data_IF_272305559808
#
_entry.id   IF_272305559808
#
_cell.length_a   1.000
_cell.length_b   1.000
_cell.length_c   1.000
_cell.angle_alpha   90.00
_cell.angle_beta   90.00
_cell.angle_gamma   90.00
#
_symmetry.space_group_name_H-M   'P 1'
#
loop_
_entity.id
_entity.type
_entity.pdbx_description
1 polymer ?
#
# COMPACT_ATOMS: atom_id res chain seq x y z
N UNK A 1 12.40 14.37 22.48
CA UNK A 1 13.51 13.58 22.12
C UNK A 1 14.60 13.83 21.49
N UNK A 2 15.55 13.54 21.57
CA UNK A 2 16.63 14.14 20.68
C UNK A 2 17.28 12.19 20.03
N UNK A 3 17.07 12.28 19.28
CA UNK A 3 17.08 10.94 18.29
C UNK A 3 18.57 10.86 17.67
N UNK A 4 19.78 11.67 17.57
CA UNK A 4 20.63 12.10 18.21
C UNK A 4 21.36 10.79 18.01
N UNK A 5 20.83 9.69 18.52
CA UNK A 5 21.53 8.39 18.93
C UNK A 5 20.71 7.27 18.20
N UNK A 6 19.89 7.45 17.46
CA UNK A 6 18.95 6.66 16.99
C UNK A 6 19.28 6.87 15.67
N UNK A 7 19.99 7.76 15.09
CA UNK A 7 20.14 7.87 13.40
C UNK A 7 21.33 6.74 12.44
N UNK A 8 21.54 6.55 11.65
CA UNK A 8 22.02 5.76 11.34
C UNK A 8 22.67 6.33 9.64
N UNK A 9 23.47 6.61 9.66
CA UNK A 9 24.06 7.73 8.53
C UNK A 9 24.62 6.26 7.17
N UNK A 10 24.08 6.66 6.02
CA UNK A 10 24.37 5.52 4.80
C UNK A 10 25.66 6.20 4.63
N UNK A 11 26.49 5.13 4.35
CA UNK A 11 28.09 4.89 4.16
C UNK A 11 28.35 4.51 2.43
N UNK A 12 27.55 3.47 2.01
CA UNK A 12 27.61 3.34 0.56
C UNK A 12 26.49 2.54 0.52
N UNK A 13 25.90 2.00 -0.39
CA UNK A 13 24.47 1.90 -0.79
C UNK A 13 25.08 0.48 -2.15
N UNK A 14 24.22 -0.36 -2.38
CA UNK A 14 24.32 -1.34 -3.65
C UNK A 14 23.24 -2.09 -3.81
N UNK A 15 22.82 -1.82 -5.07
CA UNK A 15 21.51 -2.84 -5.77
C UNK A 15 21.90 -4.59 -5.68
N UNK A 16 21.72 -5.50 -5.30
CA UNK A 16 21.72 -6.76 -5.03
C UNK A 16 20.81 -7.39 -5.84
N UNK A 17 19.20 -6.41 -6.54
CA UNK A 17 18.43 -7.22 -6.96
C UNK A 17 17.48 -6.31 -7.31
N UNK A 18 17.23 -6.08 -8.91
CA UNK A 18 15.88 -5.23 -9.30
C UNK A 18 14.54 -5.70 -10.05
N UNK A 19 13.71 -5.71 -9.38
CA UNK A 19 12.82 -6.23 -10.16
C UNK A 19 11.47 -5.53 -10.46
N UNK A 20 10.49 -5.72 -11.21
CA UNK A 20 9.61 -5.05 -11.25
C UNK A 20 8.40 -4.17 -10.28
N UNK A 21 9.04 -4.61 -8.92
CA UNK A 21 7.91 -4.38 -7.97
C UNK A 21 8.42 -3.70 -6.88
N UNK A 22 10.03 -4.15 -6.58
CA UNK A 22 10.65 -3.47 -5.63
C UNK A 22 11.90 -3.93 -6.25
N UNK A 23 13.06 -3.14 -5.48
CA UNK A 23 14.66 -3.84 -5.77
C UNK A 23 14.69 -4.03 -4.03
N UNK A 24 15.88 -4.67 -4.26
CA UNK A 24 16.70 -5.40 -3.32
C UNK A 24 17.94 -4.25 -2.86
N UNK A 25 18.12 -3.55 -1.39
CA UNK A 25 19.31 -2.63 -1.22
C UNK A 25 20.43 -3.77 0.11
N UNK A 26 21.48 -3.30 -0.16
CA UNK A 26 22.68 -3.70 0.69
C UNK A 26 23.49 -2.67 1.21
N UNK A 27 22.76 -1.74 2.27
CA UNK A 27 23.72 -0.88 2.60
C UNK A 27 24.76 -1.00 3.92
N UNK A 28 25.90 -0.40 3.73
CA UNK A 28 26.67 0.02 4.77
C UNK A 28 26.28 1.42 5.29
N UNK A 29 25.63 1.15 6.83
CA UNK A 29 25.61 2.03 7.54
C UNK A 29 26.67 2.64 8.53
N UNK A 30 26.87 3.91 8.78
CA UNK A 30 27.31 4.10 10.19
C UNK A 30 26.38 4.71 11.64
N UNK A 31 26.57 3.55 12.55
CA UNK A 31 25.87 3.65 13.89
C UNK A 31 26.53 4.93 14.13
N UNK A 32 25.22 5.39 15.54
CA UNK A 32 25.95 6.73 16.67
C UNK A 32 27.14 6.32 17.29
N UNK A 33 27.67 5.00 17.19
CA UNK A 33 28.67 4.87 17.97
C UNK A 33 29.75 4.74 17.23
N UNK A 34 30.04 4.74 15.81
CA UNK A 34 30.77 5.03 14.79
C UNK A 34 31.20 4.31 14.47
N UNK A 35 30.74 2.67 14.52
CA UNK A 35 30.84 1.47 14.14
C UNK A 35 29.83 1.13 12.93
N UNK A 36 30.61 0.61 11.93
CA UNK A 36 29.39 0.26 10.80
C UNK A 36 28.51 -1.17 11.10
N UNK A 37 27.65 -1.05 10.44
CA UNK A 37 26.80 -2.24 10.11
C UNK A 37 26.18 -2.30 8.93
N UNK A 38 25.23 -3.39 8.53
CA UNK A 38 24.86 -3.71 7.01
C UNK A 38 23.26 -3.71 7.08
N UNK A 39 22.41 -3.19 6.32
CA UNK A 39 21.16 -3.42 5.77
C UNK A 39 20.47 -3.41 4.65
N UNK A 40 20.27 -5.02 4.68
CA UNK A 40 19.37 -5.43 3.69
C UNK A 40 17.62 -5.32 3.80
N UNK A 41 17.68 -4.64 2.47
CA UNK A 41 16.21 -3.77 2.65
C UNK A 41 15.00 -4.19 1.47
N UNK A 42 13.99 -4.13 0.79
CA UNK A 42 12.96 -4.29 -0.15
C UNK A 42 13.01 -2.31 -0.53
N UNK A 43 13.33 -1.89 -1.61
CA UNK A 43 12.67 -0.46 -1.91
C UNK A 43 11.85 -0.50 -2.55
N UNK A 44 10.60 0.06 -1.65
CA UNK A 44 9.10 -0.01 -3.03
C UNK A 44 8.70 1.25 -3.30
N UNK A 45 7.95 1.61 -4.50
CA UNK A 45 7.81 2.91 -4.56
C UNK A 45 6.58 3.45 -3.79
N UNK A 46 5.14 2.93 -3.20
CA UNK A 46 4.63 3.03 -1.98
C UNK A 46 3.24 2.70 -3.09
N UNK A 47 2.14 2.63 -2.03
CA UNK A 47 1.12 1.98 -2.45
C UNK A 47 -0.36 2.80 -1.93
N UNK A 48 -1.28 2.73 -2.50
CA UNK A 48 -2.39 3.50 -2.06
C UNK A 48 -3.80 2.43 -1.45
N UNK A 49 -4.46 2.62 -0.96
CA UNK A 49 -5.12 1.53 -0.36
C UNK A 49 -6.91 2.45 0.14
N UNK A 50 -8.14 2.51 -0.09
CA UNK A 50 -9.19 2.72 -0.02
C UNK A 50 -10.38 2.17 0.51
N UNK A 51 -10.72 2.31 1.59
CA UNK A 51 -11.76 2.09 2.53
C UNK A 51 -13.19 2.61 1.91
N UNK A 52 -13.84 1.71 0.89
CA UNK A 52 -15.06 2.33 0.07
C UNK A 52 -16.65 1.86 1.37
N UNK A 53 -16.57 3.22 1.69
CA UNK A 53 -18.09 3.65 3.03
C UNK A 53 -18.93 3.27 2.27
N UNK A 54 -19.98 2.48 2.02
CA UNK A 54 -21.33 2.54 1.71
C UNK A 54 -22.24 3.37 2.20
N UNK A 55 -23.46 3.79 2.26
CA UNK A 55 -24.51 4.76 2.31
C UNK A 55 -25.12 4.05 4.15
N UNK A 56 -24.91 2.73 3.25
CA UNK A 56 -25.53 1.70 4.57
C UNK A 56 -24.81 1.59 5.33
N UNK A 57 -23.28 1.86 5.83
CA UNK A 57 -22.28 1.49 6.59
C UNK A 57 -22.01 0.52 6.68
N UNK A 58 -21.87 -0.71 5.30
CA UNK A 58 -21.03 -1.52 4.72
C UNK A 58 -19.46 -0.85 4.24
N UNK A 59 -18.37 -2.10 3.86
CA UNK A 59 -17.49 -1.49 3.30
C UNK A 59 -17.24 -2.22 2.13
N UNK A 60 -16.93 -2.15 1.34
CA UNK A 60 -16.52 -2.61 -0.22
C UNK A 60 -15.51 -3.73 0.57
N UNK A 61 -15.40 -5.07 0.61
CA UNK A 61 -14.24 -5.61 0.30
C UNK A 61 -14.49 -6.43 -0.86
N UNK A 62 -12.90 -6.69 -1.16
CA UNK A 62 -12.38 -7.57 -2.25
C UNK A 62 -11.26 -8.82 -2.01
N UNK A 63 -11.74 -10.00 -2.72
CA UNK A 63 -10.95 -11.07 -2.40
C UNK A 63 -9.40 -11.26 -3.74
N UNK A 64 -8.31 -11.28 -3.40
CA UNK A 64 -7.39 -12.10 -4.48
C UNK A 64 -6.79 -12.82 -4.40
N UNK A 65 -6.45 -13.75 -4.72
CA UNK A 65 -4.95 -14.48 -4.68
C UNK A 65 -3.95 -14.20 -4.18
N UNK A 66 -3.15 -14.07 -3.20
CA UNK A 66 -2.54 -13.58 -2.72
C UNK A 66 -1.03 -14.52 -3.22
N UNK A 67 -0.34 -14.32 -3.97
CA UNK A 67 0.42 -15.58 -4.14
C UNK A 67 2.14 -15.42 -3.41
N UNK A 68 2.50 -15.19 -2.74
CA UNK A 68 3.84 -14.67 -1.36
C UNK A 68 2.69 -15.53 -0.31
N UNK A 69 1.41 -15.50 0.07
CA UNK A 69 0.79 -15.95 0.64
C UNK A 69 -0.05 -17.51 0.91
N UNK A 70 0.24 -17.92 -0.66
CA UNK A 70 -0.69 -19.10 -1.22
C UNK A 70 -2.32 -19.44 -0.65
N UNK A 71 -2.79 -18.16 -0.27
CA UNK A 71 -4.19 -18.39 -0.26
C UNK A 71 -4.83 -16.92 -1.11
N UNK A 72 -6.33 -16.82 -0.81
CA UNK A 72 -7.09 -15.86 -1.64
C UNK A 72 -7.48 -15.20 0.34
N UNK A 73 -6.93 -13.84 -0.30
CA UNK A 73 -7.35 -13.11 0.63
C UNK A 73 -8.30 -12.11 0.79
N UNK A 74 -9.11 -11.43 1.96
CA UNK A 74 -9.69 -10.48 1.69
C UNK A 74 -9.38 -9.03 2.23
N UNK A 75 -9.26 -8.27 1.59
CA UNK A 75 -8.67 -6.88 0.87
C UNK A 75 -9.39 -5.86 1.24
N UNK A 76 -8.90 -4.43 1.56
CA UNK A 76 -9.71 -3.21 0.76
C UNK A 76 -8.86 -3.00 -0.77
N UNK A 77 -9.78 -2.57 -1.55
CA UNK A 77 -9.05 -2.17 -2.80
C UNK A 77 -7.73 -1.56 -2.63
N UNK A 78 -7.23 -1.68 -3.57
CA UNK A 78 -5.54 -1.00 -3.03
C UNK A 78 -4.67 -1.47 -4.19
N UNK A 79 -3.48 -0.68 -4.89
CA UNK A 79 -2.89 -0.42 -5.63
C UNK A 79 -1.48 -0.09 -5.49
N UNK A 80 -0.56 -0.36 -5.72
CA UNK A 80 0.91 0.23 -5.99
C UNK A 80 0.48 1.98 -6.78
N UNK A 81 1.81 2.50 -6.56
CA UNK A 81 2.17 4.18 -7.04
C UNK A 81 2.79 3.66 -8.21
N UNK A 82 2.37 4.20 -9.14
CA UNK A 82 3.06 3.85 -10.91
C UNK A 82 4.16 5.14 -10.90
N UNK A 83 5.28 5.39 -11.76
CA UNK A 83 5.52 6.37 -12.21
C UNK A 83 5.34 7.39 -12.54
N UNK A 84 3.95 7.65 -12.95
CA UNK A 84 2.80 8.75 -13.17
C UNK A 84 2.70 9.63 -12.44
N UNK A 85 2.17 9.03 -11.21
CA UNK A 85 1.39 9.60 -10.16
C UNK A 85 2.16 10.36 -9.27
N UNK A 86 1.80 11.60 -9.31
CA UNK A 86 2.41 12.87 -8.85
C UNK A 86 1.46 13.02 -7.50
N UNK A 87 0.00 12.20 -6.92
CA UNK A 87 -0.70 12.29 -5.95
C UNK A 87 -1.31 11.37 -5.51
N UNK A 88 -0.69 11.16 -4.17
CA UNK A 88 -1.44 9.48 -3.82
C UNK A 88 -3.10 9.58 -3.60
N UNK A 89 -3.70 10.51 -3.94
CA UNK A 89 -5.08 10.36 -4.07
C UNK A 89 -5.37 10.32 -5.35
N UNK A 90 -4.70 10.85 -6.45
CA UNK A 90 -5.03 10.19 -8.08
C UNK A 90 -4.71 8.63 -8.17
N UNK A 91 -3.63 8.18 -7.40
CA UNK A 91 -3.93 6.79 -7.89
C UNK A 91 -5.29 5.78 -7.12
N UNK A 92 -5.08 6.61 -5.58
CA UNK A 92 -6.83 5.71 -5.24
C UNK A 92 -7.79 6.01 -5.83
N UNK A 93 -7.77 6.90 -6.38
CA UNK A 93 -9.43 6.99 -7.43
C UNK A 93 -8.80 6.26 -8.66
N UNK A 94 -7.67 5.44 -9.06
CA UNK A 94 -7.55 5.77 -10.39
C UNK A 94 -7.86 3.56 -9.76
N UNK A 95 -7.38 3.13 -8.55
CA UNK A 95 -7.21 1.73 -7.88
C UNK A 95 -8.67 1.54 -7.86
N UNK A 96 -9.54 2.24 -7.33
CA UNK A 96 -11.09 1.93 -6.69
C UNK A 96 -11.74 1.71 -7.75
N UNK A 97 -11.81 2.59 -8.86
CA UNK A 97 -12.76 2.78 -10.29
C UNK A 97 -11.96 1.23 -11.37
N UNK A 98 -10.57 1.09 -11.20
CA UNK A 98 -10.23 0.09 -12.22
C UNK A 98 -10.49 -1.50 -11.18
N UNK A 99 -10.07 -1.91 -10.38
CA UNK A 99 -10.45 -2.67 -8.97
C UNK A 99 -11.94 -3.46 -9.08
N UNK A 100 -12.45 -2.00 -8.49
CA UNK A 100 -14.00 -2.99 -8.14
C UNK A 100 -14.92 -1.63 -9.33
N UNK A 101 -14.60 -1.23 -10.13
CA UNK A 101 -15.48 0.16 -10.80
C UNK A 101 -16.23 1.18 -10.00
N UNK A 102 -15.85 1.13 -8.93
CA UNK A 102 -16.65 2.38 -7.90
C UNK A 102 -15.99 4.07 -8.24
N UNK A 103 -16.53 4.81 -7.94
CA UNK A 103 -16.37 6.23 -8.06
C UNK A 103 -16.78 6.93 -6.73
N UNK A 104 -15.89 7.59 -6.20
CA UNK A 104 -16.51 8.07 -4.97
C UNK A 104 -16.49 9.92 -5.39
N UNK A 105 -17.60 10.64 -4.48
CA UNK A 105 -17.52 12.33 -3.72
C UNK A 105 -16.68 12.63 -3.21
N UNK A 106 -16.07 11.63 -2.15
CA UNK A 106 -15.26 12.59 -1.66
C UNK A 106 -13.99 11.13 -0.60
N UNK A 107 -13.03 11.61 -0.66
CA UNK A 107 -11.75 11.15 -0.20
C UNK A 107 -10.65 11.76 1.02
N UNK A 108 -11.24 11.23 2.41
CA UNK A 108 -10.77 11.30 3.19
C UNK A 108 -9.40 10.77 3.81
N UNK A 109 -8.25 11.61 3.53
CA UNK A 109 -6.92 10.56 4.15
C UNK A 109 -6.38 10.18 5.57
N UNK A 110 -6.84 9.12 5.34
CA UNK A 110 -6.82 8.35 7.47
C UNK A 110 -5.71 8.25 8.10
N UNK A 111 -4.54 8.32 6.87
CA UNK A 111 -3.10 8.19 7.48
C UNK A 111 -2.50 7.33 6.46
N UNK A 112 -0.94 7.19 6.64
CA UNK A 112 -0.09 6.11 6.14
C UNK A 112 0.30 4.75 7.14
N UNK A 113 0.05 4.16 6.89
CA UNK A 113 0.02 2.51 7.02
C UNK A 113 1.44 2.31 6.05
N UNK A 114 2.70 1.82 7.71
CA UNK A 114 3.52 1.69 7.14
C UNK A 114 3.76 0.05 7.63
N UNK A 115 4.18 -0.86 6.22
CA UNK A 115 4.39 -2.18 6.34
C UNK A 115 5.49 -2.41 7.39
N UNK A 116 5.70 -3.44 7.16
CA UNK A 116 7.18 -4.27 8.49
C UNK A 116 8.46 -3.20 8.26
N UNK A 117 8.69 -2.05 9.07
CA UNK A 117 9.16 -0.62 8.76
C UNK A 117 10.88 -1.25 8.99
N UNK A 118 11.22 -2.93 9.70
CA UNK A 118 12.61 -3.26 9.30
C UNK A 118 12.99 -3.49 8.03
N UNK A 119 11.97 -4.40 7.27
CA UNK A 119 12.79 -4.74 5.96
C UNK A 119 12.46 -3.76 4.24
N UNK A 120 11.29 -3.08 4.99
CA UNK A 120 10.17 -2.87 3.44
C UNK A 120 9.99 -0.86 4.22
N UNK A 121 10.60 -0.83 2.42
CA UNK A 121 10.26 1.10 2.83
C UNK A 121 9.17 1.63 1.94
N UNK A 122 8.08 0.87 2.01
CA UNK A 122 7.07 1.08 1.53
C UNK A 122 5.68 1.63 2.36
N UNK A 123 5.14 2.24 1.62
CA UNK A 123 4.24 3.57 2.46
C UNK A 123 2.69 3.33 1.65
N UNK A 124 1.87 2.75 2.82
CA UNK A 124 0.36 2.87 2.01
C UNK A 124 -0.36 4.10 2.65
N UNK A 125 -0.66 4.67 1.59
CA UNK A 125 -1.47 5.84 2.16
C UNK A 125 -2.86 5.72 1.98
N UNK A 126 -3.55 5.83 3.00
CA UNK A 126 -5.21 4.72 3.35
C UNK A 126 -6.02 6.39 3.15
N UNK A 127 -7.06 6.14 2.59
CA UNK A 127 -8.38 7.12 2.60
C UNK A 127 -9.81 6.23 2.57
N UNK A 128 -10.07 6.89 3.45
CA UNK A 128 -11.59 6.51 3.23
C UNK A 128 -12.67 7.09 2.23
N UNK A 129 -13.18 6.56 1.30
CA UNK A 129 -14.29 7.11 0.12
C UNK A 129 -15.58 6.94 0.35
N UNK A 130 -16.30 8.04 0.55
CA UNK A 130 -17.73 7.92 0.78
C UNK A 130 -18.52 8.84 -0.25
N UNK A 131 -20.20 8.09 -0.87
CA UNK A 131 -20.71 8.91 -1.79
C UNK A 131 -20.77 8.39 -3.17
N UNK A 132 -20.63 6.81 -3.05
CA UNK A 132 -20.10 5.87 -3.82
C UNK A 132 -21.02 5.88 -5.21
N UNK A 133 -20.51 5.87 -6.08
CA UNK A 133 -21.19 5.77 -7.59
C UNK A 133 -20.67 4.82 -8.06
N UNK A 134 -21.32 3.30 -8.81
CA UNK A 134 -20.90 2.25 -8.85
C UNK A 134 -21.07 2.07 -11.13
N UNK A 135 -19.77 1.72 -11.56
CA UNK A 135 -19.68 1.58 -12.64
C UNK A 135 -19.15 -0.62 -13.00
N UNK A 136 -18.54 -0.29 -14.13
CA UNK A 136 -17.66 -1.39 -14.41
C UNK A 136 -16.45 -1.50 -14.11
N UNK A 137 -15.79 -2.46 -13.65
CA UNK A 137 -14.48 -2.67 -13.16
C UNK A 137 -13.69 -3.27 -14.65
N UNK A 138 -12.50 -2.56 -14.59
CA UNK A 138 -11.51 -2.91 -15.39
C UNK A 138 -10.19 -3.11 -14.64
N UNK A 139 -10.34 -4.31 -14.34
CA UNK A 139 -9.04 -4.66 -13.54
C UNK A 139 -7.47 -5.28 -14.40
N UNK A 140 -6.36 -4.86 -13.96
CA UNK A 140 -5.82 -5.54 -15.28
C UNK A 140 -5.78 -7.69 -15.58
N UNK A 141 -5.28 -7.45 -16.98
CA UNK A 141 -5.51 -8.59 -17.34
C UNK A 141 -5.06 -10.05 -16.61
N UNK A 142 -3.78 -9.58 -15.82
CA UNK A 142 -3.37 -10.78 -14.59
C UNK A 142 -3.66 -10.82 -13.07
N UNK A 143 -5.08 -9.74 -12.73
CA UNK A 143 -6.04 -9.38 -12.13
C UNK A 143 -7.26 -10.30 -12.03
N UNK A 144 -7.29 -11.29 -10.95
CA UNK A 144 -8.56 -12.28 -10.61
C UNK A 144 -9.00 -11.56 -9.33
N UNK A 145 -9.58 -11.00 -9.49
CA UNK A 145 -10.63 -10.14 -8.09
C UNK A 145 -12.44 -10.36 -8.25
N UNK A 146 -12.94 -10.55 -7.04
CA UNK A 146 -14.21 -10.95 -6.67
C UNK A 146 -14.46 -9.66 -5.41
N UNK A 147 -15.48 -8.98 -5.38
CA UNK A 147 -15.86 -8.08 -4.18
C UNK A 147 -17.55 -7.95 -4.04
N UNK A 148 -17.70 -7.55 -2.78
CA UNK A 148 -18.90 -7.76 -1.89
C UNK A 148 -19.08 -6.72 -1.17
N UNK A 149 -20.39 -5.96 -0.64
CA UNK A 149 -20.07 -5.56 0.61
C UNK A 149 -20.20 -6.08 1.95
N UNK A 150 -19.81 -5.49 2.89
CA UNK A 150 -19.56 -6.28 4.28
C UNK A 150 -19.90 -5.46 5.08
N UNK A 151 -21.11 -5.52 6.08
CA UNK A 151 -20.98 -4.41 7.27
C UNK A 151 -19.90 -4.54 7.85
N UNK A 152 -19.84 -3.30 8.53
CA UNK A 152 -18.32 -2.46 8.97
C UNK A 152 -18.24 -3.34 10.55
N UNK A 153 -19.73 -3.77 11.45
CA UNK A 153 -19.17 -4.28 12.29
C UNK A 153 -19.06 -5.88 12.05
N UNK A 154 -18.90 -6.64 11.04
CA UNK A 154 -18.41 -7.80 10.99
C UNK A 154 -17.01 -7.93 10.52
N UNK A 155 -16.34 -6.15 10.40
CA UNK A 155 -14.68 -6.38 9.63
C UNK A 155 -13.80 -6.00 11.07
N UNK A 156 -14.35 -5.30 12.36
CA UNK A 156 -14.06 -5.01 13.24
C UNK A 156 -13.86 -5.95 14.52
N UNK A 157 -14.83 -7.21 14.45
CA UNK A 157 -14.97 -8.25 15.47
C UNK A 157 -13.95 -9.16 15.27
#
# INVERSE_FOLDING_TARGET
MDDSRLFERTVSSAIQYSGPVFDVYSDTVELCNKKTARRDYLKHRGAVAVVPLTDNGGVIIERQFRYPQQRVMAEIPAGKLEAFDTDPLDAAKRELKEEIGVTAKEFIPLGIYIPPPAILSERIYVYLARGLSYGNAHPDEDEFLDYRETPLCQLID
#
